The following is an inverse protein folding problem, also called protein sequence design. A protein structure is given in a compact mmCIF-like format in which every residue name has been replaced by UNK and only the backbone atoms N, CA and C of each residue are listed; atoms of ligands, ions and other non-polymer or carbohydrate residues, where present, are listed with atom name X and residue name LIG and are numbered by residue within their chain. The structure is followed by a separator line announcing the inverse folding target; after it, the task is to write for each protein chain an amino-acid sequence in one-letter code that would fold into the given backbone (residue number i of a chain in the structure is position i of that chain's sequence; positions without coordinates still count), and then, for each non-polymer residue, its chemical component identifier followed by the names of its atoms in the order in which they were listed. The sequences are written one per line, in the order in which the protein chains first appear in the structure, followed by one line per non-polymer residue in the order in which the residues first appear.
data_IF_281342548797
#
_entry.id   IF_281342548797
#
_cell.length_a   1.000
_cell.length_b   1.000
_cell.length_c   1.000
_cell.angle_alpha   90.00
_cell.angle_beta   90.00
_cell.angle_gamma   90.00
#
_symmetry.space_group_name_H-M   'P 1'
#
loop_
_entity.id
_entity.type
_entity.pdbx_description
1 polymer ?
#
# COMPACT_ATOMS: atom_id res chain seq x y z
N UNK A 1 4.66 15.27 -15.98
CA UNK A 1 4.97 14.93 -14.76
C UNK A 1 3.38 14.44 -14.60
N UNK A 2 3.19 13.32 -14.40
CA UNK A 2 1.73 12.95 -14.27
C UNK A 2 1.29 12.68 -12.87
N UNK A 3 0.79 13.74 -12.86
CA UNK A 3 -0.56 14.50 -11.82
C UNK A 3 -1.31 14.05 -11.65
N UNK A 4 -1.19 12.22 -12.04
CA UNK A 4 -2.53 11.50 -11.57
C UNK A 4 -3.07 11.71 -10.09
N UNK A 5 -4.23 11.35 -10.29
CA UNK A 5 -4.66 11.78 -8.47
C UNK A 5 -5.05 9.99 -8.04
N UNK A 6 -4.37 9.67 -7.05
CA UNK A 6 -3.83 8.59 -6.67
C UNK A 6 -5.32 7.99 -5.91
N UNK A 7 -5.82 7.07 -6.61
CA UNK A 7 -7.18 6.32 -6.21
C UNK A 7 -7.24 5.00 -5.95
N UNK A 8 -7.23 4.64 -4.88
CA UNK A 8 -7.86 3.18 -4.66
C UNK A 8 -9.11 2.74 -4.40
N UNK A 9 -9.67 1.49 -4.14
CA UNK A 9 -10.51 1.09 -3.74
C UNK A 9 -10.10 -0.50 -2.81
N UNK A 10 -10.73 -0.69 -1.95
CA UNK A 10 -10.55 -1.71 -0.98
C UNK A 10 -11.27 -3.16 -1.88
N UNK A 11 -10.70 -4.14 -2.29
CA UNK A 11 -11.02 -5.43 -2.69
C UNK A 11 -11.70 -6.16 -1.68
N UNK A 12 -11.71 -6.06 -0.73
CA UNK A 12 -12.31 -6.71 1.02
C UNK A 12 -11.79 -8.26 0.96
N UNK A 13 -10.54 -7.88 0.33
CA UNK A 13 -9.27 -9.23 0.19
C UNK A 13 -8.48 -8.93 0.88
N UNK A 14 -7.98 -10.39 2.24
CA UNK A 14 -6.90 -9.74 2.65
C UNK A 14 -5.79 -10.97 2.69
N UNK A 15 -4.57 -10.46 2.35
CA UNK A 15 -3.28 -11.50 2.27
C UNK A 15 -2.69 -11.38 4.00
N UNK A 16 -2.25 -12.96 3.82
CA UNK A 16 -1.82 -12.62 5.20
C UNK A 16 0.12 -12.51 5.07
N UNK A 17 0.37 -11.79 5.93
CA UNK A 17 1.90 -11.59 5.44
C UNK A 17 3.05 -12.49 6.66
N UNK A 18 3.55 -13.11 5.59
CA UNK A 18 4.57 -14.50 5.44
C UNK A 18 5.28 -14.58 6.84
N UNK A 19 5.91 -13.27 7.66
CA UNK A 19 6.61 -13.03 8.20
C UNK A 19 6.01 -13.01 10.07
N UNK A 20 4.82 -12.06 9.65
CA UNK A 20 4.10 -11.61 11.39
C UNK A 20 2.81 -12.33 11.51
N UNK A 21 2.41 -13.01 10.19
CA UNK A 21 1.08 -13.63 10.21
C UNK A 21 0.09 -12.63 10.27
N UNK A 22 -0.05 -11.13 10.32
CA UNK A 22 -0.71 -9.96 10.31
C UNK A 22 -2.01 -10.03 8.98
N UNK A 23 -3.16 -10.30 9.15
CA UNK A 23 -3.65 -10.06 8.38
C UNK A 23 -3.68 -8.41 7.42
N UNK A 24 -3.46 -8.37 6.25
CA UNK A 24 -3.11 -7.24 5.52
C UNK A 24 -3.99 -6.71 4.24
N UNK A 25 -4.85 -5.69 4.36
CA UNK A 25 -5.55 -5.28 3.38
C UNK A 25 -5.31 -5.20 1.82
N UNK A 26 -6.09 -6.23 0.93
CA UNK A 26 -5.71 -5.92 -0.31
C UNK A 26 -6.39 -4.55 -1.13
N UNK A 27 -5.95 -3.76 -1.39
CA UNK A 27 -6.15 -2.19 -2.57
C UNK A 27 -6.03 -2.31 -3.92
N UNK A 28 -7.33 -2.40 -4.59
CA UNK A 28 -6.87 -2.35 -5.99
C UNK A 28 -6.58 -0.80 -6.35
N UNK A 29 -5.49 -0.66 -7.06
CA UNK A 29 -4.81 0.93 -7.03
C UNK A 29 -4.81 1.21 -8.30
N UNK A 30 -4.77 2.39 -9.04
CA UNK A 30 -4.46 3.04 -9.98
C UNK A 30 -3.02 3.31 -10.99
N UNK A 31 -1.86 3.27 -9.97
CA UNK A 31 -0.52 3.54 -9.95
C UNK A 31 0.07 2.28 -9.97
N UNK A 32 -0.83 0.94 -9.62
CA UNK A 32 -0.11 -0.26 -10.02
C UNK A 32 -0.23 -1.06 -11.66
N UNK A 33 0.62 -0.77 -12.55
CA UNK A 33 0.28 -1.20 -13.63
C UNK A 33 0.64 -3.21 -13.91
N UNK A 34 -0.26 -3.86 -14.33
CA UNK A 34 -0.27 -5.03 -14.54
C UNK A 34 0.60 -5.39 -15.84
N UNK A 35 1.19 -4.70 -16.43
CA UNK A 35 2.02 -4.96 -17.25
C UNK A 35 3.82 -5.02 -16.46
N UNK A 36 3.88 -4.22 -15.49
CA UNK A 36 5.21 -3.79 -15.11
C UNK A 36 5.05 -4.57 -13.42
N UNK A 37 5.68 -5.81 -13.63
CA UNK A 37 6.39 -6.27 -12.32
C UNK A 37 5.11 -7.83 -12.36
N UNK A 38 4.59 -8.15 -11.26
CA UNK A 38 3.50 -9.37 -11.18
C UNK A 38 1.97 -8.64 -11.00
N UNK A 39 1.92 -6.99 -11.20
CA UNK A 39 0.76 -6.31 -11.10
C UNK A 39 -0.04 -6.46 -9.63
N UNK A 40 1.04 -6.74 -8.62
CA UNK A 40 0.89 -5.80 -6.77
C UNK A 40 2.91 -5.20 -6.42
N UNK A 41 2.23 -4.61 -5.89
CA UNK A 41 2.93 -3.84 -4.82
C UNK A 41 2.67 -3.70 -3.77
N UNK A 42 3.88 -4.57 -2.49
CA UNK A 42 3.68 -4.38 -1.26
C UNK A 42 3.62 -2.99 -0.84
N UNK A 43 3.00 -2.14 0.04
CA UNK A 43 2.59 -1.24 0.12
C UNK A 43 3.52 -0.56 1.51
N UNK A 44 4.65 -0.27 1.72
CA UNK A 44 5.28 0.58 3.05
C UNK A 44 5.10 1.67 3.45
N UNK A 45 4.38 1.99 4.41
CA UNK A 45 3.88 3.51 4.33
C UNK A 45 4.92 4.45 5.16
N UNK A 46 6.11 3.78 5.89
CA UNK A 46 6.49 3.89 6.56
C UNK A 46 7.85 4.54 6.12
N UNK A 47 8.11 3.76 5.03
CA UNK A 47 9.49 4.46 4.27
C UNK A 47 9.52 4.73 2.27
N UNK A 48 8.31 4.15 2.29
CA UNK A 48 7.82 4.92 0.98
C UNK A 48 6.74 6.34 1.48
N UNK A 49 7.48 7.15 0.38
CA UNK A 49 6.03 8.13 0.53
C UNK A 49 5.05 8.20 -0.62
N UNK A 50 4.98 7.25 -1.49
CA UNK A 50 4.00 7.58 -2.13
C UNK A 50 2.90 6.64 -1.82
N UNK A 51 3.44 5.37 -0.47
CA UNK A 51 2.53 4.46 0.47
C UNK A 51 2.00 5.14 1.20
N UNK A 52 3.06 6.52 1.94
CA UNK A 52 2.59 7.59 3.08
C UNK A 52 1.22 8.26 2.53
N UNK A 53 1.07 8.95 1.30
CA UNK A 53 0.00 9.37 0.89
C UNK A 53 -0.98 8.61 0.53
N UNK A 54 -0.97 7.67 -0.11
CA UNK A 54 -2.39 6.58 0.08
C UNK A 54 -2.40 5.90 1.51
N UNK A 55 -2.42 5.89 2.18
CA UNK A 55 -2.46 5.19 3.38
C UNK A 55 -3.05 6.95 4.07
N UNK A 56 -2.00 7.65 4.22
CA UNK A 56 -2.63 8.53 4.99
C UNK A 56 -3.77 9.49 4.37
N UNK A 57 -4.52 9.46 2.91
CA UNK A 57 -6.30 9.74 1.91
C UNK A 57 -6.82 8.44 2.38
N UNK A 58 -6.54 7.22 2.96
CA UNK A 58 -7.80 6.05 2.81
C UNK A 58 -7.94 5.79 4.38
N UNK A 59 -6.46 6.41 5.10
CA UNK A 59 -6.78 6.08 7.03
C UNK A 59 -6.16 4.98 7.21
N UNK A 60 -5.27 4.15 5.86
CA UNK A 60 -4.99 2.88 6.18
C UNK A 60 -3.59 3.21 7.48
N UNK A 61 -3.32 1.84 8.30
CA UNK A 61 -2.11 1.66 9.31
C UNK A 61 -1.20 2.25 8.79
N UNK A 62 -0.12 3.19 9.24
CA UNK A 62 1.18 3.39 8.92
C UNK A 62 2.35 2.90 10.18
N UNK A 63 2.71 1.85 9.84
CA UNK A 63 3.49 1.06 10.33
C UNK A 63 5.15 1.62 10.19
N UNK A 64 6.06 2.18 11.03
CA UNK A 64 7.20 2.68 11.05
C UNK A 64 7.45 1.08 11.61
N UNK A 65 8.87 0.58 10.56
CA UNK A 65 9.47 -0.11 11.35
C UNK A 65 10.32 -0.23 12.36
N UNK A 66 10.66 1.02 12.58
CA UNK A 66 11.53 1.32 13.85
C UNK A 66 11.34 2.20 14.53
N UNK A 67 10.67 2.65 15.96
CA UNK A 67 10.68 3.57 16.90
C UNK A 67 11.19 4.43 17.41
N UNK A 68 11.34 5.06 16.33
CA UNK A 68 12.15 6.21 17.06
C UNK A 68 13.41 6.99 16.16
N UNK A 69 12.46 7.46 14.85
CA UNK A 69 13.42 8.40 14.25
C UNK A 69 12.19 9.40 14.02
#
# INVERSE_FOLDING_TARGET
MATMEKKGVDTGFKAVHPLTGEEIPVWAANFVLMEYGTGAVMAVPGHDQRDYEFASKYGLNIKTSYPGC
#
